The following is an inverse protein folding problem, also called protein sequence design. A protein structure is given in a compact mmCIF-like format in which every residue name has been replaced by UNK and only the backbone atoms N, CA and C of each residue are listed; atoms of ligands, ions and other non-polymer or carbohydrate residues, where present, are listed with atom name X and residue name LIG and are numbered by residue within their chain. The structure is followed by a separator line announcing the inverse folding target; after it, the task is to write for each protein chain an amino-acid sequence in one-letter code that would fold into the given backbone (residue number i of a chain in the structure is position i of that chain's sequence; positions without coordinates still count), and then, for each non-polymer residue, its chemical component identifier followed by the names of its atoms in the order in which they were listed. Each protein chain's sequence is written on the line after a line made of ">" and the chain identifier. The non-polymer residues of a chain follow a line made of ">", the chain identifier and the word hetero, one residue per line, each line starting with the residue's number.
data_IF_085041208581
#
_entry.id   IF_085041208581
#
_cell.length_a   1.000
_cell.length_b   1.000
_cell.length_c   1.000
_cell.angle_alpha   90.00
_cell.angle_beta   90.00
_cell.angle_gamma   90.00
#
_symmetry.space_group_name_H-M   'P 1'
#
loop_
_entity.id
_entity.type
_entity.pdbx_description
1 polymer ?
#
# COMPACT_ATOMS: atom_id res chain seq x y z
N UNK A 1 -4.17 25.70 -6.15
CA UNK A 1 -3.58 24.09 -5.92
C UNK A 1 -2.51 24.32 -5.09
N UNK A 2 -1.34 25.32 -4.73
CA UNK A 2 -0.28 24.96 -3.79
C UNK A 2 -0.86 24.50 -2.52
N UNK A 3 -1.94 25.68 -1.82
CA UNK A 3 -2.69 25.06 -0.85
C UNK A 3 -3.16 23.21 -0.56
N UNK A 4 -3.47 22.63 -1.89
CA UNK A 4 -3.56 21.16 -1.75
C UNK A 4 -2.43 19.99 -1.91
N UNK A 5 -1.29 20.54 -2.25
CA UNK A 5 0.07 19.96 -1.65
C UNK A 5 0.34 19.41 -0.69
N UNK A 6 0.14 20.21 0.25
CA UNK A 6 0.90 20.52 1.73
C UNK A 6 -0.35 19.48 2.44
N UNK A 7 -2.43 19.61 1.86
CA UNK A 7 -2.74 18.87 2.23
C UNK A 7 -2.94 17.52 1.97
N UNK A 8 -2.20 17.21 0.83
CA UNK A 8 -1.84 15.90 0.69
C UNK A 8 -0.83 15.58 1.33
N UNK A 9 0.36 15.80 1.41
CA UNK A 9 1.31 15.30 2.35
C UNK A 9 1.00 14.83 3.99
N UNK A 10 -0.13 15.91 4.46
CA UNK A 10 -0.36 15.88 5.57
C UNK A 10 -1.68 14.62 5.41
N UNK A 11 -1.95 14.01 4.73
CA UNK A 11 -2.84 13.27 4.15
C UNK A 11 -1.97 11.51 4.38
N UNK A 12 -1.15 11.69 3.27
CA UNK A 12 -0.23 10.67 3.54
C UNK A 12 0.60 10.44 5.27
N UNK A 13 1.14 11.18 5.47
CA UNK A 13 1.32 11.45 7.29
C UNK A 13 0.33 10.67 7.81
N UNK A 14 -1.08 10.79 7.65
CA UNK A 14 -2.32 10.60 8.90
C UNK A 14 -2.19 9.03 8.46
N UNK A 15 -1.67 8.17 7.01
CA UNK A 15 -1.83 7.11 6.85
C UNK A 15 -0.52 6.21 6.80
N UNK A 16 0.24 6.91 7.07
CA UNK A 16 1.85 6.02 7.49
C UNK A 16 2.01 5.12 9.00
N UNK A 17 2.47 4.10 8.51
CA UNK A 17 2.27 2.76 9.80
C UNK A 17 2.49 2.92 10.79
N UNK A 18 3.30 3.85 11.52
CA UNK A 18 3.91 4.43 12.40
C UNK A 18 4.01 3.45 13.51
N UNK A 19 3.60 3.15 14.58
CA UNK A 19 3.82 1.98 15.50
C UNK A 19 3.83 0.64 15.21
N UNK A 20 2.78 0.62 14.01
CA UNK A 20 2.96 -1.08 13.38
C UNK A 20 4.02 -1.44 12.55
N UNK A 21 4.97 -0.19 12.37
CA UNK A 21 6.29 -0.28 11.24
C UNK A 21 6.74 -0.82 12.53
N UNK A 22 6.61 -0.58 13.92
CA UNK A 22 7.76 -1.40 15.00
C UNK A 22 7.47 -2.35 15.67
N UNK A 23 6.33 -2.83 14.99
CA UNK A 23 5.70 -4.26 15.19
C UNK A 23 6.10 -5.33 14.17
N UNK A 24 5.87 -5.12 13.53
CA UNK A 24 5.76 -5.56 12.26
C UNK A 24 7.52 -5.92 12.06
N UNK A 25 8.62 -5.19 12.59
CA UNK A 25 10.28 -5.42 12.46
C UNK A 25 10.35 -6.24 14.08
N UNK A 26 9.64 -6.21 14.45
CA UNK A 26 9.52 -7.49 16.20
C UNK A 26 9.21 -8.76 15.54
N UNK A 27 8.10 -8.86 14.92
CA UNK A 27 7.35 -10.15 14.72
C UNK A 27 8.56 -10.95 13.40
N UNK A 28 8.58 -10.04 12.10
CA UNK A 28 9.67 -10.64 11.26
C UNK A 28 11.20 -11.05 11.96
N UNK A 29 12.22 -10.02 12.77
CA UNK A 29 13.04 -10.56 13.28
C UNK A 29 13.02 -11.91 14.35
N UNK A 30 11.95 -12.06 14.57
CA UNK A 30 11.23 -13.10 15.85
C UNK A 30 11.50 -14.47 15.13
N UNK A 31 10.60 -14.19 13.83
CA UNK A 31 10.25 -15.58 12.82
C UNK A 31 12.05 -15.56 12.22
N UNK A 32 12.73 -14.80 11.78
CA UNK A 32 13.98 -14.77 10.94
C UNK A 32 14.79 -15.84 11.81
N UNK A 33 15.00 -15.18 13.19
CA UNK A 33 16.17 -15.85 14.06
C UNK A 33 15.62 -17.71 13.94
N UNK A 34 14.76 -17.83 14.29
CA UNK A 34 13.42 -19.27 14.15
C UNK A 34 14.50 -19.93 12.95
N UNK A 35 14.08 -19.23 11.71
CA UNK A 35 14.68 -19.91 10.06
C UNK A 35 16.28 -20.06 10.21
N UNK A 36 17.03 -18.92 10.83
CA UNK A 36 18.54 -19.31 10.76
C UNK A 36 18.35 -19.99 11.71
N UNK A 37 17.83 -20.11 12.80
CA UNK A 37 18.82 -21.80 13.77
C UNK A 37 18.85 -22.79 13.22
N UNK A 38 17.57 -22.99 12.40
CA UNK A 38 17.22 -24.72 11.93
C UNK A 38 18.59 -24.99 11.04
N UNK A 39 18.82 -26.25 11.51
CA UNK A 39 19.92 -26.59 10.58
C UNK A 39 19.95 -27.33 9.60
N UNK A 40 18.83 -27.39 8.92
CA UNK A 40 18.51 -28.29 7.59
C UNK A 40 18.41 -27.12 6.98
N UNK A 41 17.53 -25.92 7.06
CA UNK A 41 17.65 -25.03 6.75
C UNK A 41 19.06 -23.97 6.27
N UNK A 42 20.02 -24.32 7.35
CA UNK A 42 21.29 -23.33 7.31
C UNK A 42 21.97 -24.48 6.57
N UNK A 43 22.05 -25.97 6.23
CA UNK A 43 22.68 -26.29 4.82
C UNK A 43 21.95 -26.03 3.54
N UNK A 44 21.11 -25.49 3.42
CA UNK A 44 20.40 -24.92 2.51
C UNK A 44 20.81 -23.35 2.03
N UNK A 45 21.45 -22.61 2.70
CA UNK A 45 21.98 -21.12 3.32
C UNK A 45 21.26 -20.64 3.35
N UNK A 46 20.12 -20.63 3.95
CA UNK A 46 19.27 -19.67 4.50
C UNK A 46 19.34 -18.07 4.38
N UNK A 47 18.59 -17.06 3.76
CA UNK A 47 18.43 -16.14 3.68
C UNK A 47 17.51 -15.50 4.24
N UNK A 48 16.30 -15.00 5.33
CA UNK A 48 15.38 -14.84 5.09
C UNK A 48 15.53 -13.12 4.71
N UNK A 49 14.34 -12.26 4.40
CA UNK A 49 14.67 -11.11 3.67
C UNK A 49 13.01 -10.93 3.37
N UNK A 50 12.94 -9.37 4.06
CA UNK A 50 11.70 -8.87 3.82
C UNK A 50 11.15 -8.81 1.75
N UNK A 51 10.27 -8.78 1.99
CA UNK A 51 9.39 -8.51 0.94
C UNK A 51 7.67 -7.62 0.37
N UNK A 52 7.30 -7.75 -0.05
CA UNK A 52 5.95 -7.31 0.10
C UNK A 52 5.63 -5.64 0.47
N UNK A 53 4.18 -4.98 0.91
CA UNK A 53 3.93 -4.16 0.60
C UNK A 53 4.66 -2.92 1.94
N UNK A 54 5.62 -3.80 3.16
CA UNK A 54 6.06 -3.13 3.92
C UNK A 54 7.74 -2.92 3.65
N UNK A 55 7.97 -3.57 2.83
CA UNK A 55 9.54 -4.04 2.39
C UNK A 55 9.49 -2.76 1.52
N UNK A 56 8.73 -2.21 0.60
CA UNK A 56 8.62 -1.63 -0.60
C UNK A 56 8.03 0.15 -0.10
N UNK A 57 7.94 0.45 1.11
CA UNK A 57 7.42 1.57 1.57
C UNK A 57 6.07 1.71 1.36
N UNK A 58 5.39 0.54 0.97
CA UNK A 58 3.68 1.58 0.11
C UNK A 58 2.60 0.68 1.23
N UNK A 59 2.99 0.37 1.98
CA UNK A 59 1.86 0.24 3.07
C UNK A 59 1.94 1.41 4.17
N UNK A 60 0.54 1.32 4.66
CA UNK A 60 -0.67 2.08 4.93
C UNK A 60 -0.39 1.68 6.45
N UNK A 61 -1.16 2.94 7.04
CA UNK A 61 -1.59 2.38 8.78
C UNK A 61 -2.56 1.01 8.87
N UNK A 62 -2.09 0.10 9.98
CA UNK A 62 -2.45 -0.75 10.31
C UNK A 62 -1.94 -1.97 9.09
N UNK A 63 -0.49 -2.07 9.28
CA UNK A 63 0.24 -3.34 8.38
C UNK A 63 0.00 -4.73 9.35
N UNK A 64 -1.25 -5.56 8.69
CA UNK A 64 -1.59 -6.43 9.03
C UNK A 64 -0.89 -8.11 8.23
N UNK A 65 0.21 -7.87 7.55
CA UNK A 65 0.89 -9.02 7.16
C UNK A 65 2.42 -8.51 6.50
N UNK A 66 3.18 -9.34 7.03
CA UNK A 66 4.79 -9.04 6.72
C UNK A 66 4.90 -10.44 5.99
N UNK A 67 5.86 -10.18 5.34
CA UNK A 67 6.04 -11.03 4.20
C UNK A 67 7.87 -11.32 4.37
N UNK A 68 7.95 -12.41 4.91
CA UNK A 68 9.19 -13.24 5.01
C UNK A 68 9.78 -13.89 3.58
N UNK A 69 10.49 -13.82 2.74
CA UNK A 69 11.32 -14.57 1.72
C UNK A 69 12.40 -15.32 2.26
N UNK A 70 12.14 -16.33 2.07
CA UNK A 70 13.10 -17.39 2.43
C UNK A 70 13.78 -17.94 1.48
N UNK A 71 15.35 -17.29 1.20
CA UNK A 71 15.67 -17.75 -0.10
C UNK A 71 16.72 -18.77 0.68
N UNK A 72 16.87 -20.14 0.05
CA UNK A 72 17.43 -21.32 0.29
C UNK A 72 18.90 -20.83 -0.68
N UNK A 73 20.10 -20.55 -0.85
CA UNK A 73 20.50 -20.33 -2.14
C UNK A 73 21.68 -21.37 -2.41
N UNK A 74 21.72 -22.45 -1.52
CA UNK A 74 22.53 -23.60 -1.93
C UNK A 74 21.49 -24.62 -2.47
N UNK A 75 20.07 -24.50 -2.03
CA UNK A 75 19.14 -25.63 -2.59
C UNK A 75 19.32 -25.83 -4.03
N UNK A 76 19.37 -27.18 -4.67
CA UNK A 76 19.14 -27.49 -6.07
C UNK A 76 18.08 -28.35 -6.37
N UNK A 77 18.15 -28.44 -7.59
CA UNK A 77 16.56 -29.72 -8.34
C UNK A 77 16.12 -30.54 -7.39
N UNK A 78 16.82 -31.50 -6.21
CA UNK A 78 16.79 -32.38 -5.66
C UNK A 78 15.58 -32.00 -5.04
N UNK A 79 15.66 -30.49 -4.42
CA UNK A 79 14.87 -30.19 -2.84
C UNK A 79 13.10 -30.50 -3.35
N UNK A 80 12.50 -30.99 -2.90
CA UNK A 80 11.15 -31.36 -3.02
C UNK A 80 9.71 -30.29 -2.55
N UNK A 81 9.25 -29.51 -3.52
CA UNK A 81 8.47 -28.38 -2.85
C UNK A 81 7.53 -28.66 -1.62
N UNK A 82 6.79 -29.81 -1.52
CA UNK A 82 6.32 -30.09 -0.69
C UNK A 82 7.04 -30.54 0.78
N UNK A 83 8.19 -31.22 1.39
CA UNK A 83 9.36 -31.65 1.98
C UNK A 83 9.62 -30.37 2.96
N UNK A 84 9.84 -29.66 2.04
CA UNK A 84 10.70 -28.21 2.50
C UNK A 84 9.64 -27.30 3.14
N UNK A 85 8.38 -26.86 2.22
CA UNK A 85 7.10 -26.10 2.99
C UNK A 85 6.77 -26.96 4.21
N UNK A 86 6.34 -28.59 4.36
CA UNK A 86 6.07 -28.79 5.30
C UNK A 86 7.16 -28.73 6.53
N UNK A 87 8.16 -29.01 6.66
CA UNK A 87 9.36 -28.88 7.82
C UNK A 87 9.70 -27.47 8.15
N UNK A 88 9.33 -26.22 7.37
CA UNK A 88 9.12 -24.93 7.57
C UNK A 88 7.37 -24.91 8.58
N UNK A 89 6.81 -25.53 7.85
CA UNK A 89 5.52 -25.39 8.91
C UNK A 89 5.97 -25.95 10.31
N UNK A 90 6.33 -27.68 10.32
CA UNK A 90 6.94 -28.47 11.52
C UNK A 90 8.13 -26.82 12.17
N UNK A 91 8.49 -26.61 11.86
CA UNK A 91 9.57 -25.58 12.50
C UNK A 91 9.17 -24.59 13.28
N UNK A 92 8.47 -23.71 12.49
CA UNK A 92 7.56 -22.79 13.19
C UNK A 92 6.21 -23.44 14.22
N UNK A 93 5.31 -24.23 13.98
CA UNK A 93 4.47 -24.59 15.01
C UNK A 93 5.16 -25.10 16.33
N UNK A 94 6.65 -25.82 15.95
CA UNK A 94 7.58 -26.01 17.16
C UNK A 94 7.93 -24.59 17.95
N UNK A 95 8.01 -23.70 17.08
CA UNK A 95 8.52 -22.69 18.21
C UNK A 95 7.16 -21.47 18.38
N UNK A 96 6.13 -21.40 17.69
CA UNK A 96 5.00 -21.20 17.94
C UNK A 96 3.64 -21.45 17.98
N UNK A 97 3.74 -22.36 18.72
CA UNK A 97 2.88 -22.97 18.69
C UNK A 97 1.05 -22.83 18.96
N UNK A 98 0.40 -23.67 18.31
CA UNK A 98 -0.95 -23.15 17.92
C UNK A 98 -1.47 -21.39 17.24
N UNK A 99 -0.38 -20.95 16.41
CA UNK A 99 0.14 -19.83 15.98
C UNK A 99 0.38 -19.87 14.34
N UNK A 100 0.48 -21.40 13.68
CA UNK A 100 0.99 -21.27 12.67
C UNK A 100 -0.15 -21.83 11.38
N UNK A 101 -0.30 -20.88 11.05
CA UNK A 101 -1.79 -21.92 9.47
C UNK A 101 -0.85 -22.04 8.35
N UNK A 102 -0.58 -23.23 7.76
CA UNK A 102 -0.22 -23.56 6.54
C UNK A 102 -1.19 -23.47 5.41
N UNK A 103 -0.65 -22.37 4.28
CA UNK A 103 -1.34 -21.81 3.33
C UNK A 103 -0.79 -22.60 2.20
N UNK A 104 -1.33 -22.24 0.72
CA UNK A 104 -1.14 -22.77 -0.43
C UNK A 104 0.57 -22.36 -1.10
N UNK A 105 1.10 -21.88 -0.48
CA UNK A 105 2.68 -21.25 -1.24
C UNK A 105 3.44 -20.86 0.40
N UNK A 106 2.36 -20.39 1.34
CA UNK A 106 3.54 -20.04 2.66
C UNK A 106 3.15 -20.83 4.03
N UNK A 107 3.55 -20.41 5.00
CA UNK A 107 3.36 -20.60 6.23
C UNK A 107 3.23 -19.56 6.91
N UNK A 108 1.66 -19.14 8.07
CA UNK A 108 1.82 -17.75 8.15
C UNK A 108 1.76 -17.85 9.52
N UNK A 109 3.06 -17.24 10.56
CA UNK A 109 2.31 -16.93 12.20
C UNK A 109 2.01 -15.60 12.92
N UNK A 110 1.11 -16.50 13.27
CA UNK A 110 0.07 -15.18 13.92
C UNK A 110 0.75 -14.79 14.99
N UNK A 111 0.43 -13.21 15.29
CA UNK A 111 1.10 -12.42 16.64
C UNK A 111 0.07 -11.46 16.63
N UNK A 112 -1.08 -12.14 18.05
CA UNK A 112 -1.89 -11.94 18.38
C UNK A 112 -1.87 -10.06 19.14
N UNK A 113 -0.84 -10.46 19.91
CA UNK A 113 -0.28 -8.95 20.99
C UNK A 113 -0.03 -7.80 20.00
N UNK A 114 0.63 -8.10 18.87
CA UNK A 114 0.95 -7.24 18.17
C UNK A 114 -0.12 -6.69 16.62
N UNK A 115 -1.02 -7.73 17.13
CA UNK A 115 -2.03 -7.22 15.60
C UNK A 115 -1.49 -7.39 14.15
N UNK A 116 -0.84 -8.59 13.90
CA UNK A 116 -0.30 -8.70 12.45
C UNK A 116 0.25 -10.25 12.47
N UNK A 117 -0.09 -10.82 11.36
CA UNK A 117 0.79 -12.19 11.01
C UNK A 117 1.75 -11.56 10.11
N UNK A 118 2.76 -13.22 9.97
CA UNK A 118 4.23 -12.96 9.32
C UNK A 118 4.31 -14.17 8.16
N UNK A 119 4.06 -13.91 6.80
CA UNK A 119 3.97 -14.75 6.24
C UNK A 119 4.82 -15.45 5.40
N UNK A 120 5.34 -16.47 5.53
CA UNK A 120 6.85 -17.37 5.48
C UNK A 120 6.82 -18.07 3.89
N UNK A 121 7.24 -17.47 3.25
CA UNK A 121 7.67 -18.16 1.52
C UNK A 121 8.88 -18.55 1.78
N UNK A 122 9.04 -20.13 1.63
CA UNK A 122 10.47 -20.44 0.83
C UNK A 122 10.79 -20.28 -0.16
N UNK A 123 11.76 -19.85 -0.86
CA UNK A 123 12.36 -20.03 -1.84
C UNK A 123 13.74 -20.87 -2.39
N UNK A 124 13.55 -21.55 -3.70
CA UNK A 124 15.00 -21.91 -4.24
C UNK A 124 15.50 -21.22 -5.23
N UNK A 125 16.71 -21.17 -6.16
CA UNK A 125 17.44 -20.52 -7.09
C UNK A 125 16.01 -20.96 -8.50
N UNK A 126 15.78 -20.21 -9.33
CA UNK A 126 15.00 -21.04 -10.59
C UNK A 126 16.52 -21.31 -11.12
N UNK A 127 16.22 -22.51 -11.86
CA UNK A 127 17.16 -23.19 -12.75
C UNK A 127 17.38 -22.85 -13.90
N UNK A 128 16.35 -22.03 -14.44
CA UNK A 128 16.49 -21.53 -15.85
C UNK A 128 17.20 -20.40 -15.85
N UNK A 129 16.89 -19.73 -14.38
CA UNK A 129 17.67 -17.89 -14.51
C UNK A 129 17.89 -17.97 -13.09
N UNK A 130 19.28 -18.47 -12.94
CA UNK A 130 19.99 -18.56 -11.80
C UNK A 130 20.44 -17.42 -11.26
N UNK A 131 20.06 -16.94 -10.13
CA UNK A 131 20.31 -15.40 -9.22
C UNK A 131 19.46 -14.29 -9.82
N UNK A 132 18.64 -14.91 -10.71
CA UNK A 132 17.72 -13.92 -11.27
C UNK A 132 16.10 -14.06 -10.73
N UNK A 133 15.21 -15.34 -10.96
CA UNK A 133 14.53 -15.69 -10.78
C UNK A 133 14.45 -16.09 -9.53
N UNK A 134 13.40 -16.74 -9.01
CA UNK A 134 12.88 -17.93 -7.34
C UNK A 134 11.97 -18.40 -8.13
N UNK A 135 11.94 -19.52 -7.30
CA UNK A 135 10.87 -20.69 -7.03
C UNK A 135 10.53 -20.92 -5.76
N UNK A 136 9.24 -20.86 -5.52
CA UNK A 136 8.38 -21.16 -4.44
C UNK A 136 7.39 -22.30 -4.42
N UNK A 137 7.29 -22.93 -3.11
CA UNK A 137 6.82 -24.10 -3.19
C UNK A 137 4.69 -23.39 -3.34
N UNK A 138 4.05 -24.43 -4.44
CA UNK A 138 2.66 -24.53 -4.72
C UNK A 138 2.08 -25.64 -4.24
N UNK A 139 1.02 -25.74 -2.70
CA UNK A 139 0.10 -26.68 -3.21
C UNK A 139 -0.65 -27.07 -4.11
N UNK A 140 -0.93 -27.88 -4.80
CA UNK A 140 -1.80 -28.90 -5.14
C UNK A 140 -3.63 -29.24 -4.61
N UNK A 141 -4.28 -28.84 -5.25
CA UNK A 141 -5.81 -28.81 -4.26
C UNK A 141 -5.73 -30.18 -4.51
N UNK A 142 -5.92 -30.63 -5.70
CA UNK A 142 -6.88 -32.41 -5.60
C UNK A 142 -5.75 -33.66 -5.02
N UNK A 143 -4.32 -33.56 -4.72
CA UNK A 143 -3.91 -34.50 -4.51
C UNK A 143 -2.69 -34.68 -3.27
N UNK A 144 -3.00 -33.43 -3.18
CA UNK A 144 -1.91 -33.14 -1.72
C UNK A 144 -0.13 -33.07 -1.92
N UNK A 145 0.16 -33.02 -3.63
CA UNK A 145 1.46 -32.57 -4.18
C UNK A 145 1.79 -31.06 -4.34
N UNK A 146 2.94 -31.09 -3.91
CA UNK A 146 3.27 -29.56 -4.28
C UNK A 146 4.13 -29.42 -5.64
N UNK A 147 4.01 -28.44 -6.07
CA UNK A 147 4.71 -27.93 -7.20
C UNK A 147 5.66 -26.99 -7.27
N UNK A 148 6.95 -26.33 -7.87
CA UNK A 148 7.35 -25.14 -8.00
C UNK A 148 7.11 -23.70 -8.89
N UNK A 149 6.71 -22.76 -8.20
CA UNK A 149 6.07 -21.67 -8.86
C UNK A 149 7.16 -20.27 -9.24
N UNK A 150 7.35 -19.88 -9.91
CA UNK A 150 8.47 -19.12 -10.59
C UNK A 150 7.98 -17.55 -10.01
N UNK A 151 9.08 -16.92 -9.49
CA UNK A 151 8.61 -15.68 -8.55
C UNK A 151 9.89 -14.48 -8.67
N UNK A 152 9.45 -13.41 -8.84
CA UNK A 152 11.13 -12.21 -8.61
C UNK A 152 10.24 -11.36 -7.80
N UNK A 153 10.09 -11.32 -6.19
CA UNK A 153 10.09 -10.17 -5.47
C UNK A 153 10.78 -9.13 -5.47
N UNK A 154 11.87 -9.47 -5.88
CA UNK A 154 12.85 -8.40 -5.16
C UNK A 154 12.86 -7.50 -7.06
N UNK A 155 12.35 -7.78 -7.94
CA UNK A 155 12.29 -6.93 -9.38
C UNK A 155 11.07 -6.24 -9.11
N UNK A 156 10.41 -6.40 -8.11
CA UNK A 156 9.09 -5.49 -7.84
C UNK A 156 9.63 -4.20 -6.96
N UNK A 157 10.23 -4.77 -6.52
CA UNK A 157 11.28 -3.47 -5.41
C UNK A 157 12.28 -2.56 -5.79
N UNK A 158 12.85 -3.30 -7.36
CA UNK A 158 13.40 -2.06 -8.33
C UNK A 158 12.59 -1.41 -8.91
N UNK A 159 11.34 -2.10 -9.38
CA UNK A 159 10.28 -1.42 -10.37
C UNK A 159 9.89 0.07 -9.91
N UNK A 160 9.28 -0.17 -7.99
CA UNK A 160 9.13 0.18 -7.62
C UNK A 160 10.07 1.25 -7.52
N UNK A 161 11.25 1.34 -7.51
CA UNK A 161 12.30 2.44 -6.97
C UNK A 161 12.69 3.50 -8.34
N UNK A 162 12.49 2.49 -9.18
CA UNK A 162 13.02 3.08 -10.88
C UNK A 162 11.16 4.40 -11.22
N UNK A 163 10.27 3.49 -10.58
CA UNK A 163 9.36 4.15 -10.70
C UNK A 163 8.94 5.72 -10.35
N UNK A 164 9.41 5.53 -8.85
CA UNK A 164 9.55 6.67 -7.85
C UNK A 164 10.78 7.34 -8.13
N UNK A 165 11.60 7.35 -9.12
CA UNK A 165 12.99 8.01 -9.75
C UNK A 165 12.31 8.93 -11.02
N UNK A 166 11.24 7.87 -11.98
CA UNK A 166 10.84 8.85 -12.96
C UNK A 166 10.11 9.43 -12.92
N UNK A 167 8.69 9.34 -12.09
CA UNK A 167 7.69 9.77 -12.15
C UNK A 167 8.19 10.84 -10.68
N UNK A 168 8.46 12.45 -11.39
CA UNK A 168 8.74 13.05 -9.93
C UNK A 168 7.63 14.83 -10.21
N UNK A 169 7.29 14.76 -8.59
CA UNK A 169 6.20 16.00 -8.89
C UNK A 169 6.82 17.02 -8.97
N UNK A 170 6.10 18.19 -9.53
CA UNK A 170 6.49 19.39 -9.96
C UNK A 170 6.02 20.43 -9.14
N UNK A 171 5.15 19.89 -7.43
CA UNK A 171 4.90 21.03 -6.63
C UNK A 171 5.48 20.76 -4.98
N UNK A 172 6.41 19.44 -5.52
CA UNK A 172 7.28 19.44 -3.77
C UNK A 172 8.97 20.09 -4.35
N UNK A 173 9.54 19.36 -3.32
CA UNK A 173 11.24 18.78 -4.18
C UNK A 173 11.19 18.22 -5.40
N UNK A 174 12.23 19.10 -5.94
CA UNK A 174 11.80 18.18 -7.46
C UNK A 174 12.75 16.68 -7.61
N UNK A 175 13.02 16.24 -5.92
CA UNK A 175 13.66 14.73 -6.20
C UNK A 175 12.21 14.17 -5.36
N UNK A 176 11.23 14.49 -5.12
CA UNK A 176 10.00 13.72 -4.81
C UNK A 176 9.40 13.02 -5.97
N UNK A 177 9.31 11.94 -5.99
CA UNK A 177 8.71 10.33 -6.33
C UNK A 177 6.88 10.92 -6.25
N UNK A 178 6.29 10.31 -7.21
CA UNK A 178 5.14 10.41 -7.36
C UNK A 178 4.75 8.97 -7.57
N UNK A 179 5.30 8.03 -7.47
CA UNK A 179 4.63 6.60 -7.34
C UNK A 179 4.54 6.19 -6.40
N UNK A 180 5.18 5.83 -5.36
CA UNK A 180 4.89 5.48 -3.98
C UNK A 180 3.52 6.20 -3.35
N UNK A 181 3.92 7.70 -3.13
CA UNK A 181 2.64 8.54 -2.44
C UNK A 181 1.59 8.14 -2.99
N UNK A 182 1.07 7.86 -4.48
CA UNK A 182 -0.13 7.38 -5.39
C UNK A 182 -0.24 5.92 -4.88
N UNK A 183 0.81 4.82 -4.80
CA UNK A 183 0.25 3.58 -4.64
C UNK A 183 -0.45 3.75 -2.59
N UNK A 184 0.38 4.51 -2.11
CA UNK A 184 -0.86 4.51 -0.51
C UNK A 184 -1.88 5.01 -0.51
N UNK A 185 -1.75 5.92 -1.13
CA UNK A 185 -3.02 6.78 -1.76
C UNK A 185 -4.46 6.17 -2.34
N UNK A 186 -4.07 5.10 -3.51
CA UNK A 186 -4.69 4.11 -3.95
C UNK A 186 -5.77 2.66 -2.94
N UNK A 187 -4.46 2.49 -1.83
CA UNK A 187 -4.75 1.93 -0.94
C UNK A 187 -5.76 2.01 0.05
N UNK A 188 -5.32 3.41 0.18
CA UNK A 188 -6.64 4.19 1.20
C UNK A 188 -8.06 3.95 0.84
N UNK A 189 -7.88 4.64 -0.62
CA UNK A 189 -9.30 4.62 -1.90
C UNK A 189 -9.60 3.34 -1.51
N UNK A 190 -9.44 2.35 -2.07
CA UNK A 190 -9.45 1.04 -1.95
C UNK A 190 -10.02 0.62 -0.45
N UNK A 191 -9.61 1.35 0.78
CA UNK A 191 -10.04 1.14 1.93
C UNK A 191 -11.38 1.87 2.53
N UNK A 192 -11.48 3.33 1.64
CA UNK A 192 -12.20 3.89 2.29
C UNK A 192 -13.80 3.17 1.49
N UNK A 193 -13.49 2.81 0.12
CA UNK A 193 -14.64 2.36 -0.30
C UNK A 193 -15.11 0.98 -0.23
N UNK A 194 -14.75 0.16 1.04
CA UNK A 194 -14.42 -1.06 1.14
C UNK A 194 -14.43 -2.44 0.20
N UNK A 195 -13.46 -2.16 -0.60
CA UNK A 195 -12.79 -3.24 -1.72
C UNK A 195 -11.73 -4.00 -0.76
N UNK A 196 -12.34 -5.15 -0.77
CA UNK A 196 -11.44 -6.37 0.08
C UNK A 196 -10.84 -7.29 -1.14
N UNK A 197 -11.48 -7.50 -2.18
CA UNK A 197 -11.08 -8.18 -3.17
C UNK A 197 -11.02 -6.84 -4.97
N UNK A 198 -10.30 -7.47 -5.48
CA UNK A 198 -8.56 -8.24 -5.32
C UNK A 198 -8.21 -7.69 -4.67
N UNK A 199 -6.92 -8.46 -3.98
CA UNK A 199 -5.69 -7.64 -2.67
C UNK A 199 -4.78 -6.91 -3.23
N UNK A 200 -4.17 -6.52 -2.47
CA UNK A 200 -3.62 -5.04 -2.33
C UNK A 200 -2.26 -5.27 -3.61
N UNK A 201 -1.95 -6.31 -3.55
CA UNK A 201 -0.75 -6.50 -4.33
C UNK A 201 -0.95 -6.32 -5.70
N UNK A 202 -2.67 -6.64 -6.12
CA UNK A 202 -3.02 -6.61 -7.39
C UNK A 202 -3.29 -5.37 -7.78
N UNK A 203 -3.59 -4.14 -6.94
CA UNK A 203 -4.23 -3.06 -7.04
C UNK A 203 -2.60 -2.12 -7.26
N UNK A 204 -1.53 -2.79 -6.69
CA UNK A 204 -0.28 -2.03 -6.73
C UNK A 204 0.40 -2.68 -7.51
N UNK A 205 0.14 -3.85 -9.03
CA UNK A 205 0.34 -3.64 -10.12
C UNK A 205 -0.37 -3.36 -11.35
N UNK A 206 -2.08 -2.82 -10.87
CA UNK A 206 -3.16 -2.15 -11.68
C UNK A 206 -2.25 -0.28 -11.51
N UNK A 207 -1.73 0.15 -10.44
CA UNK A 207 -1.37 1.23 -10.22
C UNK A 207 0.41 1.41 -11.03
N UNK A 208 1.01 -0.03 -11.27
CA UNK A 208 2.46 0.29 -11.75
C UNK A 208 1.91 0.53 -13.54
N UNK A 209 1.23 -0.24 -13.98
CA UNK A 209 0.71 0.02 -15.74
C UNK A 209 -0.05 1.11 -15.37
N UNK A 210 -0.55 1.91 -15.22
CA UNK A 210 -1.37 2.94 -15.07
C UNK A 210 -0.43 3.98 -14.99
N UNK A 211 0.90 4.30 -14.51
CA UNK A 211 2.26 5.29 -13.98
C UNK A 211 2.61 4.78 -15.49
N UNK A 212 3.08 3.56 -15.79
CA UNK A 212 3.77 3.37 -17.53
C UNK A 212 2.76 3.57 -18.55
N UNK A 213 1.43 4.43 -18.47
CA UNK A 213 0.71 4.21 -19.85
C UNK A 213 -0.34 5.67 -19.59
N UNK A 214 -0.26 6.00 -18.47
CA UNK A 214 -1.04 7.44 -18.76
C UNK A 214 -0.10 8.80 -17.73
N UNK A 215 -0.29 9.85 -18.80
CA UNK A 215 0.45 10.87 -17.95
C UNK A 215 -0.56 11.72 -17.06
N UNK A 216 -0.44 12.52 -16.28
CA UNK A 216 -1.59 13.78 -15.88
C UNK A 216 -1.07 15.09 -16.44
N UNK A 217 -1.95 15.98 -16.66
CA UNK A 217 -1.88 16.97 -17.05
C UNK A 217 -0.79 18.26 -16.13
N UNK A 218 -0.71 17.74 -15.23
CA UNK A 218 0.19 18.47 -13.92
C UNK A 218 0.69 17.22 -13.30
N UNK A 219 2.36 17.50 -13.37
CA UNK A 219 3.06 16.63 -12.22
C UNK A 219 3.00 16.51 -10.52
N UNK A 220 1.30 16.30 -10.08
CA UNK A 220 0.81 16.71 -8.64
C UNK A 220 0.16 15.62 -8.33
N UNK A 221 0.39 15.32 -7.32
CA UNK A 221 0.05 14.18 -6.40
C UNK A 221 -1.84 14.04 -6.94
N UNK A 222 -2.13 14.96 -7.00
CA UNK A 222 -3.90 14.96 -7.27
C UNK A 222 -3.84 14.83 -8.55
N UNK A 223 -3.07 14.82 -9.31
CA UNK A 223 -3.24 14.87 -11.26
C UNK A 223 -3.06 13.26 -11.16
N UNK A 224 -1.79 12.79 -10.60
CA UNK A 224 -1.33 11.44 -10.82
C UNK A 224 -2.51 10.39 -10.18
N UNK A 225 -3.13 11.22 -8.97
CA UNK A 225 -4.28 10.27 -8.01
C UNK A 225 -5.47 10.09 -9.04
N UNK A 226 -5.73 10.92 -10.07
CA UNK A 226 -6.82 11.30 -11.05
C UNK A 226 -6.40 10.50 -11.47
N UNK A 227 -5.89 10.23 -12.93
CA UNK A 227 -5.54 9.45 -13.94
C UNK A 227 -5.06 8.08 -13.50
N UNK A 228 -4.78 7.58 -12.60
CA UNK A 228 -4.16 6.41 -11.89
C UNK A 228 -5.69 5.55 -10.88
N UNK A 229 -6.66 6.29 -10.44
CA UNK A 229 -7.72 6.11 -9.81
C UNK A 229 -8.74 5.49 -11.50
N UNK A 230 -8.73 6.46 -12.41
CA UNK A 230 -9.76 6.09 -13.62
C UNK A 230 -9.08 4.93 -14.64
N UNK A 231 -7.33 4.80 -14.52
CA UNK A 231 -7.11 3.63 -15.46
C UNK A 231 -7.07 2.08 -14.75
N UNK A 232 -7.08 2.32 -13.30
CA UNK A 232 -7.53 1.06 -12.13
C UNK A 232 -8.50 0.31 -12.38
N UNK A 233 -10.04 1.60 -12.70
CA UNK A 233 -11.12 1.10 -12.37
C UNK A 233 -11.41 0.65 -13.82
N UNK A 234 -10.70 1.57 -15.03
CA UNK A 234 -10.53 0.81 -16.99
C UNK A 234 -10.19 -0.55 -17.08
N UNK A 235 -8.90 -0.96 -16.12
CA UNK A 235 -8.64 -2.18 -15.86
C UNK A 235 -9.45 -3.52 -15.19
N UNK A 236 -10.27 -2.47 -14.09
CA UNK A 236 -10.87 -4.04 -13.39
C UNK A 236 -12.20 -4.45 -14.19
N UNK A 237 -13.02 -3.35 -15.24
CA UNK A 237 -13.98 -3.32 -16.15
C UNK A 237 -13.92 -4.11 -17.34
N UNK A 238 -12.31 -4.55 -17.89
CA UNK A 238 -11.94 -5.01 -18.78
C UNK A 238 -12.53 -7.04 -17.91
N UNK A 239 -11.78 -6.80 -17.04
CA UNK A 239 -11.89 -8.80 -16.38
C UNK A 239 -10.82 -9.23 -16.29
N UNK A 240 -9.73 -8.63 -17.46
CA UNK A 240 -8.20 -9.09 -17.60
C UNK A 240 -7.32 -9.44 -16.50
N UNK A 241 -6.59 -10.16 -16.21
CA UNK A 241 -5.16 -10.15 -15.83
C UNK A 241 -4.29 -9.65 -16.16
N UNK A 242 -4.06 -8.08 -14.99
CA UNK A 242 -2.52 -7.64 -15.53
C UNK A 242 -1.54 -8.52 -15.88
N UNK A 243 -0.57 -7.60 -16.81
CA UNK A 243 0.32 -8.59 -16.88
C UNK A 243 1.42 -8.70 -15.82
N UNK A 244 2.07 -9.54 -15.30
CA UNK A 244 3.36 -9.50 -14.33
C UNK A 244 4.20 -8.71 -14.70
N UNK A 245 4.86 -7.69 -14.27
CA UNK A 245 5.90 -6.62 -14.63
C UNK A 245 7.26 -7.47 -14.06
N UNK A 246 7.18 -8.59 -13.69
CA UNK A 246 8.09 -8.93 -12.93
C UNK A 246 8.58 -10.08 -13.65
N UNK A 247 7.51 -10.87 -14.33
CA UNK A 247 8.24 -12.17 -15.26
C UNK A 247 7.22 -12.12 -16.55
N UNK A 248 8.23 -12.34 -17.31
CA UNK A 248 7.98 -12.00 -19.03
C UNK A 248 6.73 -12.90 -19.31
N UNK A 249 5.48 -12.64 -19.73
CA UNK A 249 4.56 -13.55 -20.21
C UNK A 249 3.93 -14.01 -19.22
N UNK A 250 3.61 -13.70 -17.94
CA UNK A 250 2.70 -14.04 -17.22
C UNK A 250 1.90 -13.33 -16.66
N UNK A 251 0.65 -13.37 -16.00
CA UNK A 251 -0.38 -12.48 -15.70
C UNK A 251 -0.38 -12.74 -13.73
N UNK A 252 -1.02 -11.66 -13.23
CA UNK A 252 -1.33 -11.74 -11.95
C UNK A 252 -2.85 -12.07 -11.53
N UNK A 253 -2.72 -13.56 -11.12
CA UNK A 253 -4.44 -13.78 -10.78
C UNK A 253 -4.69 -12.96 -9.65
N UNK A 254 -6.03 -13.38 -8.95
CA UNK A 254 -6.83 -13.26 -8.43
C UNK A 254 -7.63 -14.35 -7.69
N UNK A 255 -7.76 -14.08 -6.23
CA UNK A 255 -8.50 -14.78 -6.05
C UNK A 255 -10.12 -14.13 -5.62
N UNK A 256 -10.52 -13.23 -6.48
CA UNK A 256 -11.74 -12.41 -6.91
C UNK A 256 -12.57 -12.89 -7.64
N UNK A 257 -13.91 -12.98 -7.71
CA UNK A 257 -14.67 -13.98 -8.46
C UNK A 257 -15.12 -12.46 -9.15
N UNK A 258 -16.10 -12.97 -10.60
CA UNK A 258 -16.86 -11.91 -11.45
C UNK A 258 -17.47 -11.03 -10.62
N UNK A 259 -18.15 -11.24 -9.73
CA UNK A 259 -19.24 -9.92 -8.89
C UNK A 259 -18.41 -9.28 -8.25
N UNK A 260 -16.90 -9.95 -7.59
CA UNK A 260 -16.35 -8.65 -6.67
C UNK A 260 -15.60 -8.19 -7.47
N UNK A 261 -14.90 -8.95 -9.06
CA UNK A 261 -14.18 -7.94 -9.65
C UNK A 261 -15.11 -6.36 -10.25
N UNK A 262 -16.54 -7.00 -10.37
CA UNK A 262 -17.26 -5.56 -10.84
C UNK A 262 -17.60 -4.91 -10.00
N UNK A 263 -17.78 -5.15 -8.86
CA UNK A 263 -18.22 -4.46 -7.69
C UNK A 263 -16.87 -3.44 -7.62
N UNK A 264 -15.89 -4.10 -7.20
CA UNK A 264 -14.22 -3.16 -7.11
C UNK A 264 -14.23 -2.35 -8.46
N UNK A 265 -14.73 -2.08 -9.76
CA UNK A 265 -14.49 -1.49 -10.62
C UNK A 265 -15.50 -0.43 -10.76
N UNK A 266 -16.82 -0.26 -10.27
CA UNK A 266 -18.17 0.28 -10.21
C UNK A 266 -17.17 0.98 -8.99
N UNK A 267 -16.71 0.76 -7.46
CA UNK A 267 -16.41 1.73 -6.40
C UNK A 267 -15.22 2.57 -7.07
N UNK A 268 -14.24 1.87 -7.96
CA UNK A 268 -12.99 3.09 -8.09
C UNK A 268 -13.37 3.47 -9.28
N UNK A 269 -14.13 3.09 -10.01
CA UNK A 269 -15.05 4.24 -10.88
C UNK A 269 -15.84 5.75 -10.00
N UNK A 270 -16.56 5.63 -9.28
CA UNK A 270 -17.21 6.14 -8.79
C UNK A 270 -15.98 7.31 -7.61
N UNK A 271 -14.59 6.48 -7.40
CA UNK A 271 -13.50 7.36 -7.04
C UNK A 271 -12.67 7.72 -8.12
N UNK A 272 -12.65 7.34 -9.04
CA UNK A 272 -12.31 7.74 -10.23
C UNK A 272 -12.92 9.49 -10.18
N UNK A 273 -14.06 9.68 -10.77
CA UNK A 273 -15.25 10.73 -11.22
C UNK A 273 -15.16 11.50 -10.01
N UNK A 274 -14.81 10.86 -8.49
CA UNK A 274 -14.89 12.33 -7.49
C UNK A 274 -13.67 12.99 -7.46
N UNK A 275 -12.49 12.15 -7.91
CA UNK A 275 -11.27 12.66 -7.56
C UNK A 275 -11.05 13.57 -9.06
N UNK A 276 -11.50 13.32 -9.98
CA UNK A 276 -11.88 14.65 -11.45
C UNK A 276 -12.41 15.50 -11.22
N UNK A 277 -14.03 15.38 -10.12
CA UNK A 277 -14.56 16.52 -9.92
C UNK A 277 -13.73 17.65 -8.58
N UNK A 278 -12.82 16.51 -7.76
CA UNK A 278 -11.97 17.52 -6.77
C UNK A 278 -10.78 18.34 -7.93
N UNK A 279 -10.21 17.59 -8.63
CA UNK A 279 -9.46 18.33 -9.57
C UNK A 279 -9.95 19.44 -10.21
N UNK A 280 -10.54 19.44 -10.54
CA UNK A 280 -11.64 20.66 -11.74
C UNK A 280 -12.07 21.45 -10.91
N UNK A 281 -12.12 21.30 -9.59
CA UNK A 281 -13.01 22.42 -8.26
C UNK A 281 -12.39 24.09 -8.51
N UNK A 282 -12.92 24.60 -8.93
CA UNK A 282 -12.07 26.04 -8.77
C UNK A 282 -12.08 26.41 -7.52
N UNK A 283 -12.88 26.41 -6.45
CA UNK A 283 -12.69 27.06 -4.94
C UNK A 283 -12.29 25.68 -4.15
N UNK A 284 -11.49 26.00 -3.35
CA UNK A 284 -10.16 25.63 -2.65
C UNK A 284 -11.17 24.49 -1.58
N UNK A 285 -12.11 25.31 -0.80
CA UNK A 285 -12.70 24.54 -0.30
C UNK A 285 -13.71 23.14 -0.76
N UNK A 286 -14.58 23.31 -2.23
CA UNK A 286 -15.02 22.74 -2.60
C UNK A 286 -14.19 21.59 -3.42
N UNK A 287 -12.97 21.51 -3.60
CA UNK A 287 -12.07 20.67 -4.33
C UNK A 287 -11.40 19.63 -2.36
N UNK A 288 -11.06 20.64 -1.45
CA UNK A 288 -10.63 19.80 -0.64
C UNK A 288 -11.89 18.95 0.61
N UNK A 289 -12.80 19.58 0.11
CA UNK A 289 -14.24 18.47 0.64
C UNK A 289 -14.47 17.45 0.23
N UNK A 290 -14.07 17.44 -1.51
CA UNK A 290 -13.99 16.12 -2.24
C UNK A 290 -13.07 15.26 -2.40
N UNK A 291 -11.90 15.55 -2.25
CA UNK A 291 -10.73 14.75 -1.60
C UNK A 291 -11.14 14.16 -0.04
N UNK A 292 -11.07 15.04 1.19
CA UNK A 292 -11.30 14.35 2.22
C UNK A 292 -12.35 13.11 2.43
N UNK A 293 -13.01 13.53 1.25
CA UNK A 293 -14.56 12.13 0.75
C UNK A 293 -14.24 11.21 0.07
N UNK A 294 -13.07 11.48 -0.71
CA UNK A 294 -12.46 10.16 -1.89
C UNK A 294 -11.75 9.37 -0.66
N UNK A 295 -11.09 10.16 0.08
CA UNK A 295 -9.80 9.39 1.22
C UNK A 295 -10.88 9.17 2.33
N UNK A 296 -12.02 9.18 2.90
CA UNK A 296 -12.58 8.82 3.53
C UNK A 296 -11.54 9.28 5.16
N UNK A 297 -11.82 8.31 6.43
CA UNK A 297 -11.39 8.45 7.52
C UNK A 297 -10.21 6.89 7.81
N UNK A 298 -9.71 7.77 8.84
CA UNK A 298 -8.58 6.27 9.77
C UNK A 298 -9.74 5.27 10.14
N UNK A 299 -10.38 4.15 9.75
CA UNK A 299 -11.17 3.07 9.97
C UNK A 299 -10.79 2.82 11.02
N UNK A 300 -9.79 1.90 11.18
CA UNK A 300 -9.19 1.59 12.33
C UNK A 300 -8.68 2.11 13.46
N UNK A 301 -9.15 3.43 13.90
CA UNK A 301 -8.56 3.85 14.85
C UNK A 301 -9.60 4.01 16.16
N UNK A 302 -9.67 4.22 17.40
CA UNK A 302 -10.67 4.47 18.51
C UNK A 302 -11.83 5.43 18.03
N UNK A 303 -10.72 6.36 17.97
CA UNK A 303 -11.44 7.84 17.15
C UNK A 303 -11.27 8.16 15.71
N UNK A 304 -11.43 7.66 14.41
CA UNK A 304 -11.40 7.86 13.42
C UNK A 304 -11.47 9.57 13.00
N UNK A 305 -10.59 9.88 12.59
CA UNK A 305 -10.27 10.93 12.07
C UNK A 305 -10.11 11.08 9.87
N UNK A 306 -10.68 12.20 9.30
CA UNK A 306 -10.40 12.47 8.49
C UNK A 306 -9.04 12.15 7.92
N UNK A 307 -8.83 11.71 6.61
CA UNK A 307 -7.47 11.20 6.23
C UNK A 307 -7.19 12.46 5.40
N UNK A 308 -7.87 12.74 4.73
CA UNK A 308 -7.41 14.38 4.42
C UNK A 308 -7.80 15.73 5.62
N UNK A 309 -6.96 16.14 5.47
CA UNK A 309 -7.86 17.69 6.01
C UNK A 309 -8.56 18.75 5.98
N UNK A 310 -9.04 19.51 6.24
CA UNK A 310 -9.52 20.65 5.47
C UNK A 310 -8.53 22.18 5.98
N UNK A 311 -8.23 22.90 4.72
CA UNK A 311 -8.04 24.07 5.43
C UNK A 311 -8.81 24.49 6.55
N UNK A 312 -7.98 25.71 7.12
CA UNK A 312 -8.74 26.34 8.72
C UNK A 312 -10.09 27.01 8.17
N UNK A 313 -10.01 27.64 7.01
CA UNK A 313 -10.66 28.47 6.07
C UNK A 313 -11.70 28.13 5.81
N UNK A 314 -11.92 26.74 5.79
CA UNK A 314 -13.31 26.13 5.05
C UNK A 314 -14.27 25.57 6.13
N UNK A 315 -15.16 25.44 5.88
CA UNK A 315 -16.38 24.50 6.50
C UNK A 315 -16.82 23.33 5.92
N UNK A 316 -17.06 22.41 6.77
CA UNK A 316 -17.46 21.18 6.44
C UNK A 316 -18.39 20.92 5.30
N UNK A 317 -18.85 21.61 4.44
CA UNK A 317 -19.88 21.84 3.59
C UNK A 317 -19.29 22.31 2.34
N UNK A 318 -17.60 22.60 2.15
CA UNK A 318 -17.28 23.44 1.09
C UNK A 318 -17.30 24.91 0.77
N UNK A 319 -17.67 25.53 1.68
CA UNK A 319 -17.93 26.82 1.98
C UNK A 319 -16.50 27.09 2.60
N UNK A 320 -16.81 28.53 1.94
CA UNK A 320 -15.19 29.53 3.29
C UNK A 320 -16.00 30.11 4.43
N UNK A 321 -15.60 29.84 5.58
CA UNK A 321 -15.56 30.67 6.95
C UNK A 321 -15.48 31.80 6.36
N UNK A 322 -17.42 32.36 6.70
CA UNK A 322 -16.45 33.77 6.52
C UNK A 322 -15.83 34.58 8.02
N UNK A 323 -15.17 35.67 7.40
CA UNK A 323 -14.03 36.41 8.34
C UNK A 323 -15.22 36.98 9.06
N UNK A 324 -15.35 37.39 10.20
CA UNK A 324 -16.14 38.28 11.12
C UNK A 324 -14.81 39.29 11.08
N UNK A 325 -15.14 40.25 10.28
CA UNK A 325 -14.65 41.41 10.30
C UNK A 325 -14.90 41.92 11.57
N UNK A 326 -13.97 41.69 12.24
CA UNK A 326 -13.38 42.83 14.22
C UNK A 326 -13.65 44.21 13.68
N UNK A 327 -14.98 44.53 13.39
CA UNK A 327 -14.83 46.15 13.18
C UNK A 327 -14.18 46.76 14.55
N UNK A 328 -12.89 46.87 14.70
CA UNK A 328 -12.41 47.78 15.79
C UNK A 328 -12.84 48.89 15.96
N UNK A 329 -13.93 49.37 16.89
CA UNK A 329 -14.31 50.59 17.15
C UNK A 329 -13.55 51.54 17.43
N UNK A 330 -13.78 52.47 16.51
CA UNK A 330 -12.78 53.23 16.84
C UNK A 330 -12.72 53.97 18.26
N UNK A 331 -11.36 54.17 19.12
CA UNK A 331 -11.24 54.10 20.33
C UNK A 331 -11.81 55.53 20.71
N UNK A 332 -12.80 55.38 21.58
CA UNK A 332 -13.64 56.79 22.03
C UNK A 332 -12.17 57.57 23.05
N UNK A 333 -11.86 58.56 21.96
CA UNK A 333 -11.13 59.61 22.79
C UNK A 333 -12.12 60.45 23.68
N UNK A 334 -11.40 60.24 25.09
CA UNK A 334 -12.42 61.11 25.87
C UNK A 334 -11.90 62.31 25.41
N UNK A 335 -13.42 63.29 25.87
CA UNK A 335 -12.82 64.89 25.46
C UNK A 335 -12.40 65.17 26.63
N UNK A 336 -11.53 66.46 26.26
CA UNK A 336 -10.34 65.82 27.26
C UNK A 336 -10.88 67.77 27.82
N UNK A 337 -11.22 67.56 29.16
CA UNK A 337 -11.82 68.85 30.52
C UNK A 337 -10.44 69.98 29.96
N UNK A 338 -10.69 71.09 28.78
CA UNK A 338 -9.50 72.61 29.30
C UNK A 338 -10.65 73.34 30.66
N UNK A 339 -9.56 73.06 31.33
CA UNK A 339 -9.59 73.73 32.46
C UNK A 339 -8.20 74.51 32.52
N UNK A 340 -8.39 75.60 31.83
CA UNK A 340 -6.96 76.36 32.46
C UNK A 340 -7.56 77.86 32.44
N UNK A 341 -7.57 78.18 34.04
CA UNK A 341 -7.73 79.62 34.96
C UNK A 341 -6.31 79.82 35.78
#
# INVERSE_FOLDING_TARGET
>A
MATLATLFREALSNIEPGEDAENAQQAHKEVSEVLKADERLRKLGVVPVLIGSYARDVSIRRVKDVDVFVRLINADETLRPGDILQHTIELLEDHFPGRVTAQHRSAMVDFPDLDLSVDVVIARPCVDHPGEHWQIPQKIEDDGRATWVETNPTRMTELKTEANQEFLLSDDDPTSGAYVPVVKLVRQVRRAYDVDKPGGFYFEVLTYHAFRDKQPNENTIAGYLTVVLRAVADALATGDEPADPTLDGRTISTSADEGQLDEAARHMAAAADLAAAALEAEDTCEAAVKWRQLLGTTKHTQDPEHVFPLPEFCNADGTTKSSRKVTRGAPAVPAGNDRYA
#
